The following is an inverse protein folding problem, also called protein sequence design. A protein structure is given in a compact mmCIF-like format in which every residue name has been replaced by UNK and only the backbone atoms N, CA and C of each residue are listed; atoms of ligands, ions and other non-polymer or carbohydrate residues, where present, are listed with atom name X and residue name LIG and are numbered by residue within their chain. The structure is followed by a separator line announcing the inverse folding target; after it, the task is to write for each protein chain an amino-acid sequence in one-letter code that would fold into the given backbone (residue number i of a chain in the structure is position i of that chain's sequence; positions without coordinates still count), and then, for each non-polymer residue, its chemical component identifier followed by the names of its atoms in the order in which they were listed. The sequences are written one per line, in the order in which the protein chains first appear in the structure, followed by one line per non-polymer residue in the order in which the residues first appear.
data_IF_775971252500
#
_entry.id   IF_775971252500
#
_cell.length_a   1.000
_cell.length_b   1.000
_cell.length_c   1.000
_cell.angle_alpha   90.00
_cell.angle_beta   90.00
_cell.angle_gamma   90.00
#
_symmetry.space_group_name_H-M   'P 1'
#
loop_
_entity.id
_entity.type
_entity.pdbx_description
1 polymer ?
#
# COMPACT_ATOMS: atom_id res chain seq x y z
N UNK A 1 7.15 8.29 -10.28
CA UNK A 1 6.07 8.02 -9.88
C UNK A 1 6.11 8.53 -8.60
N UNK A 2 5.39 8.78 -7.54
CA UNK A 2 5.82 8.75 -6.05
C UNK A 2 4.32 8.31 -5.72
N UNK A 3 4.42 7.28 -4.53
CA UNK A 3 3.50 6.34 -3.61
C UNK A 3 3.65 6.66 -2.43
N UNK A 4 2.70 6.67 -1.61
CA UNK A 4 2.29 6.65 -0.36
C UNK A 4 1.58 5.52 0.25
N UNK A 5 1.73 5.24 1.53
CA UNK A 5 1.86 4.00 2.18
C UNK A 5 1.47 4.76 3.60
N UNK A 6 -0.32 4.13 3.94
CA UNK A 6 -0.44 4.35 5.31
C UNK A 6 -0.42 3.92 6.22
N UNK A 7 0.78 4.36 7.53
CA UNK A 7 1.02 3.53 8.56
C UNK A 7 2.30 3.04 7.71
N UNK A 8 2.68 2.39 8.95
CA UNK A 8 3.64 1.04 9.41
C UNK A 8 3.58 -0.15 9.18
N UNK A 9 1.89 -0.30 8.76
CA UNK A 9 1.28 -1.75 8.91
C UNK A 9 2.23 -3.12 7.88
N UNK A 10 2.06 -4.36 8.47
CA UNK A 10 3.02 -5.40 7.99
C UNK A 10 2.38 -4.99 5.98
N UNK A 11 1.47 -5.66 6.10
CA UNK A 11 0.88 -5.39 4.67
C UNK A 11 1.73 -4.54 3.65
N UNK A 12 1.31 -3.11 4.04
CA UNK A 12 0.96 -2.13 3.28
C UNK A 12 3.25 -1.65 3.60
N UNK A 13 3.78 -2.25 4.86
CA UNK A 13 5.48 -1.83 4.49
C UNK A 13 5.76 -3.00 3.42
N UNK A 14 5.43 -4.43 3.50
CA UNK A 14 5.60 -5.40 2.57
C UNK A 14 5.42 -4.62 1.19
N UNK A 15 4.33 -4.22 0.74
CA UNK A 15 4.21 -3.44 -0.53
C UNK A 15 5.17 -2.85 -0.62
N UNK A 16 5.50 -1.43 0.54
CA UNK A 16 6.52 -0.31 -0.02
C UNK A 16 7.95 -1.14 0.01
N UNK A 17 8.00 -2.41 0.59
CA UNK A 17 9.62 -2.83 0.49
C UNK A 17 9.96 -2.94 -1.53
N UNK A 18 8.93 -3.76 -1.96
CA UNK A 18 8.79 -4.00 -2.84
C UNK A 18 8.90 -2.97 -4.03
N UNK A 19 7.96 -2.04 -3.93
CA UNK A 19 8.02 -0.71 -4.91
C UNK A 19 9.56 0.05 -4.65
N UNK A 20 10.04 -0.16 -3.57
CA UNK A 20 11.24 1.05 -3.37
C UNK A 20 12.27 -0.08 -3.64
N UNK A 21 12.16 -1.31 -3.84
CA UNK A 21 13.29 -2.07 -4.76
C UNK A 21 13.21 -2.28 -6.37
N UNK A 22 11.85 -2.16 -6.46
CA UNK A 22 12.02 -1.51 -8.22
C UNK A 22 12.04 -0.12 -8.59
N UNK A 23 12.77 1.02 -7.86
CA UNK A 23 13.28 2.21 -8.19
C UNK A 23 12.08 2.75 -8.20
N UNK A 24 11.14 3.02 -6.95
CA UNK A 24 10.05 3.89 -6.65
C UNK A 24 9.95 4.44 -5.44
N UNK A 25 9.39 6.10 -5.36
CA UNK A 25 9.54 6.70 -4.32
C UNK A 25 8.32 6.46 -3.77
N UNK A 26 9.17 5.94 -2.52
CA UNK A 26 7.33 5.90 -1.46
C UNK A 26 7.57 6.31 -0.37
N UNK A 27 6.77 6.91 0.63
CA UNK A 27 7.08 8.02 1.64
C UNK A 27 5.37 7.14 2.56
N UNK A 28 5.70 7.06 3.63
CA UNK A 28 5.15 6.89 4.78
C UNK A 28 4.03 8.11 5.44
N UNK A 29 3.06 8.00 5.48
CA UNK A 29 1.89 8.66 5.76
C UNK A 29 1.76 8.33 7.53
N UNK A 30 2.17 9.09 8.54
CA UNK A 30 2.05 8.88 9.81
C UNK A 30 1.21 10.08 10.57
N UNK A 31 0.66 9.30 11.90
CA UNK A 31 0.10 10.23 12.28
C UNK A 31 0.93 11.06 13.31
N UNK A 32 0.40 12.65 13.82
CA UNK A 32 1.61 13.47 14.45
C UNK A 32 2.71 12.36 15.67
N UNK A 33 1.89 12.12 16.41
CA UNK A 33 2.31 11.15 17.17
C UNK A 33 3.66 9.81 17.12
N UNK A 34 3.32 9.95 16.03
CA UNK A 34 4.54 8.87 15.53
C UNK A 34 5.45 9.15 14.42
N UNK A 35 5.38 10.74 13.93
CA UNK A 35 6.21 11.30 13.19
C UNK A 35 8.10 11.46 13.21
N UNK A 36 7.94 11.98 14.90
CA UNK A 36 8.73 12.03 15.52
C UNK A 36 9.71 11.07 16.25
N UNK A 37 8.99 9.31 16.11
CA UNK A 37 9.22 8.27 16.74
C UNK A 37 9.45 7.24 15.63
N UNK A 38 9.72 7.81 14.07
CA UNK A 38 9.82 6.69 13.40
C UNK A 38 10.71 6.33 12.71
N UNK A 39 11.01 4.94 12.91
CA UNK A 39 12.23 4.26 12.53
C UNK A 39 12.79 4.97 11.39
N UNK A 40 14.14 5.24 11.21
CA UNK A 40 14.26 5.56 9.50
C UNK A 40 14.62 4.30 8.74
N UNK A 41 14.62 3.04 9.60
CA UNK A 41 14.95 1.80 8.36
C UNK A 41 14.47 0.94 9.14
N UNK A 42 14.00 -0.15 8.58
CA UNK A 42 13.81 -1.46 9.09
C UNK A 42 14.52 -2.75 8.79
N UNK A 43 14.82 -3.82 9.85
CA UNK A 43 15.25 -4.71 9.09
C UNK A 43 14.16 -5.99 8.22
N UNK A 44 14.55 -6.33 7.48
CA UNK A 44 13.65 -7.04 6.32
C UNK A 44 14.05 -8.48 6.43
N UNK A 45 13.09 -9.62 6.83
CA UNK A 45 12.99 -10.94 6.47
C UNK A 45 11.91 -11.20 5.44
N UNK A 46 12.24 -11.48 4.20
CA UNK A 46 10.93 -11.71 3.22
C UNK A 46 11.03 -13.22 2.75
N UNK A 47 9.96 -13.79 2.65
CA UNK A 47 9.96 -15.18 1.84
C UNK A 47 8.94 -14.36 0.89
N UNK A 48 9.99 -14.24 -0.48
CA UNK A 48 9.43 -13.48 -1.75
C UNK A 48 9.24 -14.65 -2.83
N UNK A 49 8.01 -14.76 -2.71
CA UNK A 49 7.33 -15.69 -3.76
C UNK A 49 7.02 -14.92 -5.20
N UNK A 50 7.51 -13.70 -5.16
CA UNK A 50 7.24 -13.08 -6.90
C UNK A 50 8.56 -13.39 -8.00
N UNK A 51 9.62 -14.51 -7.46
CA UNK A 51 10.59 -14.66 -8.83
C UNK A 51 10.41 -16.13 -9.00
N UNK A 52 10.16 -16.78 -8.08
CA UNK A 52 10.03 -18.72 -7.90
C UNK A 52 8.95 -19.01 -7.37
N UNK A 53 8.66 -19.94 -7.70
CA UNK A 53 7.12 -20.95 -7.06
C UNK A 53 7.41 -21.40 -5.80
N UNK A 54 8.48 -21.65 -5.37
CA UNK A 54 8.76 -22.03 -4.21
C UNK A 54 9.49 -20.80 -3.08
N UNK A 55 9.43 -19.68 -3.51
CA UNK A 55 9.85 -18.49 -2.42
C UNK A 55 10.73 -18.29 -2.84
N UNK A 56 11.89 -17.36 -2.17
CA UNK A 56 13.36 -17.07 -2.20
C UNK A 56 13.17 -16.36 -0.83
N UNK A 57 13.82 -16.43 0.25
CA UNK A 57 14.55 -15.69 1.50
C UNK A 57 14.83 -14.89 1.53
N UNK A 58 15.13 -14.14 1.50
CA UNK A 58 15.86 -12.17 1.31
C UNK A 58 15.76 -11.48 2.62
N UNK A 59 17.14 -11.21 2.87
CA UNK A 59 17.20 -10.61 4.39
C UNK A 59 17.87 -9.58 3.54
N UNK A 60 17.46 -7.88 4.06
CA UNK A 60 17.30 -7.02 3.41
C UNK A 60 16.87 -5.98 4.02
N UNK A 61 17.07 -4.41 3.98
CA UNK A 61 16.87 -3.46 4.93
C UNK A 61 15.98 -2.20 3.95
N UNK A 62 14.89 -1.73 4.34
CA UNK A 62 13.73 -0.77 3.86
C UNK A 62 14.02 0.62 4.65
N UNK A 63 14.44 1.13 3.69
CA UNK A 63 14.39 2.76 4.08
C UNK A 63 13.32 3.76 4.53
N UNK A 64 12.73 3.87 5.24
CA UNK A 64 11.93 4.62 6.05
C UNK A 64 11.78 6.38 5.59
N UNK A 65 10.57 6.53 4.52
CA UNK A 65 11.13 7.86 4.35
C UNK A 65 9.16 8.72 4.86
N UNK A 66 9.17 9.81 5.58
CA UNK A 66 7.98 9.70 6.38
C UNK A 66 7.26 11.05 5.52
N UNK A 67 6.09 11.02 4.67
CA UNK A 67 5.53 11.93 4.40
C UNK A 67 5.20 13.38 4.92
N UNK A 68 4.89 14.09 4.18
CA UNK A 68 4.94 15.88 4.40
C UNK A 68 3.87 16.31 4.36
N UNK A 69 3.14 17.08 4.79
CA UNK A 69 1.82 17.78 4.86
C UNK A 69 1.61 18.43 3.15
N UNK A 70 0.48 18.05 3.12
CA UNK A 70 0.24 18.95 1.53
C UNK A 70 0.91 18.29 0.49
N UNK A 71 1.61 16.84 0.69
CA UNK A 71 1.89 16.25 -0.74
C UNK A 71 1.27 16.01 -1.69
N UNK A 72 1.72 15.76 -2.52
CA UNK A 72 0.76 14.79 -3.77
C UNK A 72 1.32 13.61 -4.22
N UNK A 73 0.45 12.62 -4.15
CA UNK A 73 1.23 11.05 -4.86
C UNK A 73 0.05 10.49 -5.98
N UNK A 74 0.75 9.73 -6.86
CA UNK A 74 0.10 9.15 -7.72
C UNK A 74 -1.30 8.19 -7.23
N UNK A 75 -0.32 7.39 -6.06
CA UNK A 75 -1.18 6.74 -5.49
C UNK A 75 -1.10 6.32 -4.03
N UNK A 76 -1.90 6.25 -2.95
CA UNK A 76 -2.13 5.95 -1.31
C UNK A 76 -2.65 5.06 -1.19
N UNK A 77 -1.34 3.90 -0.91
CA UNK A 77 -1.84 2.59 -0.58
C UNK A 77 -2.92 2.35 1.16
N UNK A 78 -3.60 1.90 1.14
CA UNK A 78 -3.92 2.05 2.67
C UNK A 78 -4.54 0.30 3.08
N UNK A 79 -4.04 -0.21 3.97
CA UNK A 79 -4.15 -1.42 4.59
C UNK A 79 -4.46 -1.22 5.98
N UNK A 80 -5.85 -1.31 6.37
CA UNK A 80 -6.46 -0.85 7.45
C UNK A 80 -7.43 -1.69 8.05
N UNK A 81 -7.85 -1.84 9.35
CA UNK A 81 -9.16 -2.92 9.10
C UNK A 81 -10.42 -1.88 9.24
N UNK A 82 -11.22 -2.85 8.84
CA UNK A 82 -12.76 -2.02 7.91
C UNK A 82 -13.23 -1.31 9.09
N UNK A 83 -13.20 -1.33 10.70
CA UNK A 83 -13.46 -0.14 11.08
C UNK A 83 -12.87 0.84 11.43
N UNK A 84 -11.86 1.01 10.73
CA UNK A 84 -10.69 1.99 10.90
C UNK A 84 -10.65 3.03 9.60
N UNK A 85 -11.28 2.09 8.52
CA UNK A 85 -11.07 3.08 7.37
C UNK A 85 -11.63 4.60 6.90
N UNK A 86 -12.73 4.87 7.37
CA UNK A 86 -12.91 6.53 7.59
C UNK A 86 -11.95 7.11 8.37
N UNK A 87 -11.29 6.59 9.36
CA UNK A 87 -10.36 7.46 10.06
C UNK A 87 -9.16 7.44 9.64
N UNK A 88 -8.79 6.58 8.72
CA UNK A 88 -7.55 6.88 7.59
C UNK A 88 -7.81 7.56 6.46
N UNK A 89 -8.97 7.92 5.98
CA UNK A 89 -9.16 8.89 5.30
C UNK A 89 -9.24 10.51 5.66
N UNK A 90 -9.89 10.36 6.78
CA UNK A 90 -9.82 11.70 7.11
C UNK A 90 -8.50 12.32 7.94
N UNK A 91 -7.37 11.26 7.83
CA UNK A 91 -6.42 11.69 8.64
C UNK A 91 -5.22 12.43 7.15
N UNK A 92 -5.94 11.58 5.84
CA UNK A 92 -5.29 12.10 4.39
C UNK A 92 -5.70 13.86 4.45
N UNK A 93 -7.61 13.59 4.32
CA UNK A 93 -7.88 14.67 4.29
C UNK A 93 -7.26 15.95 5.27
N UNK A 94 -7.01 15.75 6.60
CA UNK A 94 -6.69 16.98 7.35
C UNK A 94 -4.93 17.39 6.82
N UNK A 95 -4.38 16.40 6.79
CA UNK A 95 -3.30 16.62 6.28
C UNK A 95 -2.78 17.20 4.82
N UNK A 96 -3.91 17.27 3.96
CA UNK A 96 -3.97 17.86 2.68
C UNK A 96 -3.08 16.69 1.52
N UNK A 97 -3.11 15.32 2.12
CA UNK A 97 -2.56 14.47 1.36
C UNK A 97 -3.46 14.20 0.13
N UNK A 98 -2.77 13.85 -0.93
CA UNK A 98 -3.74 14.07 -2.02
C UNK A 98 -2.70 12.71 -3.25
N UNK A 99 -3.84 12.17 -3.92
CA UNK A 99 -3.74 11.10 -4.67
C UNK A 99 -4.62 9.56 -4.89
N UNK A 100 -4.77 9.09 -5.69
CA UNK A 100 -5.86 7.79 -5.92
C UNK A 100 -5.64 6.95 -5.07
N UNK A 101 -6.70 6.54 -3.91
CA UNK A 101 -6.64 5.59 -2.98
C UNK A 101 -6.49 4.47 -3.07
N UNK A 102 -5.64 3.31 -3.32
CA UNK A 102 -5.78 1.94 -3.33
C UNK A 102 -6.10 1.16 -1.89
N UNK A 103 -7.35 0.80 -1.81
CA UNK A 103 -7.37 0.14 -0.90
C UNK A 103 -7.44 -1.90 -0.71
N UNK A 104 -6.39 -1.94 0.01
CA UNK A 104 -6.09 -3.39 0.50
C UNK A 104 -7.02 -3.48 1.46
N UNK A 105 -8.14 -4.40 1.14
CA UNK A 105 -9.03 -4.85 2.14
C UNK A 105 -9.61 -6.41 1.43
N UNK A 106 -10.08 -7.21 2.38
CA UNK A 106 -10.84 -8.57 1.95
C UNK A 106 -12.53 -8.16 2.03
N UNK A 107 -13.03 -6.94 2.19
CA UNK A 107 -14.52 -7.00 1.80
C UNK A 107 -14.99 -6.49 1.21
N UNK A 108 -15.62 -7.49 0.37
CA UNK A 108 -16.13 -6.79 -0.78
C UNK A 108 -17.55 -5.84 -0.41
N UNK A 109 -18.43 -6.44 0.73
CA UNK A 109 -19.92 -6.27 0.60
C UNK A 109 -19.97 -4.60 1.48
N UNK A 110 -18.73 -3.88 1.86
CA UNK A 110 -18.77 -2.64 2.47
C UNK A 110 -18.43 -1.38 1.05
N UNK A 111 -18.40 -1.93 0.54
CA UNK A 111 -18.18 -0.83 -1.13
C UNK A 111 -18.87 0.56 -1.10
N UNK A 112 -20.21 0.61 -0.49
CA UNK A 112 -21.00 1.68 -0.38
C UNK A 112 -19.88 2.25 0.83
N UNK A 113 -19.90 1.44 1.94
CA UNK A 113 -19.36 2.65 2.91
C UNK A 113 -17.97 2.88 2.43
N UNK A 114 -17.29 2.48 1.93
CA UNK A 114 -15.51 2.82 1.48
C UNK A 114 -15.98 3.84 0.03
N UNK A 115 -17.18 3.85 -0.94
CA UNK A 115 -17.38 5.10 -1.19
C UNK A 115 -17.56 6.26 -0.42
N UNK A 116 -18.33 6.12 0.46
CA UNK A 116 -18.71 7.21 1.12
C UNK A 116 -17.80 7.54 1.47
N UNK A 117 -16.87 6.72 2.46
CA UNK A 117 -15.77 7.51 3.19
C UNK A 117 -14.45 8.36 2.51
N UNK A 118 -14.27 7.42 0.93
CA UNK A 118 -13.59 8.68 0.26
C UNK A 118 -13.74 9.51 -0.08
N UNK A 119 -15.23 10.02 -0.25
CA UNK A 119 -15.35 10.83 -0.48
C UNK A 119 -15.29 11.37 -2.22
N UNK A 120 -14.30 12.44 -1.85
CA UNK A 120 -13.63 13.21 -3.56
C UNK A 120 -12.59 12.10 -4.14
N UNK A 121 -11.60 11.69 -2.98
CA UNK A 121 -10.24 10.66 -3.65
C UNK A 121 -10.72 9.70 -4.44
N UNK A 122 -10.12 9.37 -6.05
CA UNK A 122 -10.65 8.59 -6.53
C UNK A 122 -10.04 7.06 -5.55
N UNK A 123 -10.59 6.50 -6.06
CA UNK A 123 -10.31 4.83 -5.29
C UNK A 123 -10.35 3.77 -6.36
N UNK A 124 -9.72 2.27 -6.03
CA UNK A 124 -9.71 1.23 -6.44
C UNK A 124 -9.36 0.59 -5.40
N UNK A 125 -10.72 -0.76 -5.43
CA UNK A 125 -10.18 -1.88 -4.25
C UNK A 125 -9.17 -2.79 -4.86
N UNK A 126 -8.38 -3.35 -3.69
CA UNK A 126 -7.47 -4.59 -4.17
C UNK A 126 -7.09 -5.45 -3.16
N UNK A 127 -6.95 -6.37 -4.02
CA UNK A 127 -6.71 -7.84 -2.46
C UNK A 127 -5.13 -8.05 -2.27
N UNK A 128 -4.47 -7.37 -1.56
CA UNK A 128 -3.26 -8.50 -1.33
C UNK A 128 -2.95 -9.54 -0.99
N UNK A 129 -1.58 -10.25 -1.41
CA UNK A 129 -1.35 -11.03 -1.25
C UNK A 129 -0.45 -11.39 -0.63
N UNK A 130 -0.27 -10.95 0.93
CA UNK A 130 1.26 -10.65 2.01
C UNK A 130 0.54 -11.00 3.20
N UNK A 131 1.42 -11.25 4.32
CA UNK A 131 1.04 -11.53 5.53
C UNK A 131 2.67 -11.34 6.36
N UNK A 132 2.40 -11.59 7.52
CA UNK A 132 3.98 -11.54 8.42
C UNK A 132 3.52 -11.23 9.86
N UNK A 133 4.49 -10.66 10.55
CA UNK A 133 4.42 -9.61 11.13
C UNK A 133 5.59 -8.42 11.72
N UNK A 134 5.32 -8.01 12.21
CA UNK A 134 5.92 -6.38 12.95
C UNK A 134 6.89 -6.21 14.18
N UNK A 135 7.74 -6.56 14.16
CA UNK A 135 8.86 -6.63 16.01
C UNK A 135 9.33 -5.28 15.66
N UNK A 136 8.82 -3.85 16.66
CA UNK A 136 10.00 -3.06 16.83
C UNK A 136 10.49 -1.97 15.23
N UNK A 137 11.38 -2.32 15.08
CA UNK A 137 12.25 -2.01 13.58
C UNK A 137 12.36 -3.06 12.85
N UNK A 138 11.82 -4.07 13.01
CA UNK A 138 11.47 -5.71 11.87
C UNK A 138 10.29 -6.27 11.63
N UNK A 139 10.71 -6.37 10.07
CA UNK A 139 9.64 -6.77 9.42
C UNK A 139 9.75 -8.28 8.85
N UNK A 140 9.11 -9.30 9.40
CA UNK A 140 9.21 -10.49 8.75
C UNK A 140 7.56 -10.84 8.14
N UNK A 141 8.00 -11.15 6.94
CA UNK A 141 7.17 -11.34 6.04
C UNK A 141 7.19 -12.02 4.84
N UNK A 142 5.62 -12.29 4.08
CA UNK A 142 5.92 -13.30 3.36
C UNK A 142 5.07 -12.45 1.97
N UNK A 143 5.68 -12.51 0.94
CA UNK A 143 4.98 -11.64 -0.51
C UNK A 143 4.59 -12.82 -1.19
N UNK A 144 3.61 -12.99 -1.99
CA UNK A 144 3.21 -13.76 -3.21
C UNK A 144 3.41 -13.02 -3.90
N UNK A 145 3.33 -13.56 -5.25
CA UNK A 145 3.62 -12.97 -6.75
C UNK A 145 2.43 -12.34 -7.59
N UNK A 146 0.99 -12.73 -6.68
CA UNK A 146 -0.34 -12.79 -7.34
C UNK A 146 -0.73 -11.26 -6.60
N UNK A 147 -2.00 -10.73 -7.30
CA UNK A 147 -2.63 -9.33 -6.69
C UNK A 147 -3.75 -9.35 -7.77
N UNK A 148 -5.38 -9.06 -6.74
CA UNK A 148 -6.16 -9.11 -7.49
C UNK A 148 -6.74 -7.78 -7.46
N UNK A 149 -6.96 -6.80 -9.05
CA UNK A 149 -7.44 -5.42 -8.64
C UNK A 149 -8.87 -5.78 -8.95
N UNK A 150 -10.17 -4.25 -8.50
CA UNK A 150 -10.92 -4.30 -9.04
C UNK A 150 -10.75 -3.85 -10.63
N UNK A 151 -11.53 -4.19 -11.52
CA UNK A 151 -11.82 -3.96 -12.81
C UNK A 151 -11.80 -2.41 -13.52
N UNK A 152 -11.11 -1.85 -13.83
CA UNK A 152 -11.13 -0.98 -15.01
C UNK A 152 -12.74 -0.19 -15.00
N UNK A 153 -13.13 -0.98 -15.47
CA UNK A 153 -14.78 -0.35 -15.65
C UNK A 153 -15.38 0.10 -14.18
N UNK A 154 -15.10 -0.35 -12.90
CA UNK A 154 -15.86 -0.35 -12.06
C UNK A 154 -14.86 0.51 -10.94
N UNK A 155 -13.81 0.85 -11.21
CA UNK A 155 -13.31 1.50 -10.67
C UNK A 155 -13.15 2.85 -11.15
N UNK A 156 -13.30 3.67 -12.58
CA UNK A 156 -13.45 4.43 -12.51
C UNK A 156 -12.32 5.62 -12.11
N UNK A 157 -11.54 4.96 -12.32
CA UNK A 157 -9.90 5.91 -11.92
C UNK A 157 -8.83 6.17 -13.50
N UNK A 158 -8.58 7.64 -13.33
CA UNK A 158 -7.83 8.17 -14.77
C UNK A 158 -6.74 7.00 -14.71
N UNK A 159 -6.04 7.00 -13.93
CA UNK A 159 -4.47 6.62 -13.69
C UNK A 159 -4.65 4.93 -13.56
N UNK A 160 -5.70 4.19 -14.29
CA UNK A 160 -5.64 2.70 -13.82
C UNK A 160 -4.56 1.89 -14.89
N UNK A 161 -4.21 2.59 -15.75
CA UNK A 161 -2.85 1.92 -16.57
C UNK A 161 -1.53 2.13 -15.98
N UNK A 162 -1.53 3.60 -14.64
CA UNK A 162 0.21 3.51 -14.20
C UNK A 162 -0.01 2.88 -13.32
N UNK A 163 -1.66 2.29 -12.28
CA UNK A 163 -1.51 1.35 -10.84
C UNK A 163 -1.05 -0.02 -11.62
N UNK A 164 -1.18 -0.35 -13.00
CA UNK A 164 -0.83 -1.80 -13.61
C UNK A 164 0.39 -1.99 -14.03
N UNK A 165 0.75 -0.50 -14.35
CA UNK A 165 2.49 -0.45 -14.98
C UNK A 165 3.42 -0.80 -13.62
N UNK A 166 3.28 -0.01 -12.14
CA UNK A 166 3.35 -0.20 -11.07
C UNK A 166 3.74 -1.33 -10.72
N UNK A 167 2.59 -2.19 -10.42
CA UNK A 167 2.51 -3.27 -9.92
C UNK A 167 3.45 -4.34 -10.63
N UNK A 168 3.31 -4.33 -12.63
CA UNK A 168 3.89 -5.06 -13.18
C UNK A 168 5.61 -4.77 -12.87
N UNK A 169 5.71 -3.85 -12.63
CA UNK A 169 7.50 -3.39 -12.88
C UNK A 169 7.84 -4.02 -11.46
N UNK A 170 7.09 -4.05 -9.87
CA UNK A 170 7.43 -4.59 -9.08
C UNK A 170 7.20 -6.28 -9.19
N UNK A 171 6.90 -6.70 -10.14
CA UNK A 171 7.10 -8.07 -9.98
C UNK A 171 5.62 -8.79 -9.21
N UNK A 172 4.34 -8.01 -9.60
CA UNK A 172 3.16 -8.36 -9.78
C UNK A 172 2.41 -8.76 -10.45
N UNK A 173 1.81 -10.02 -10.50
CA UNK A 173 0.86 -10.73 -11.56
C UNK A 173 -0.75 -9.83 -11.13
N UNK A 174 -0.94 -9.13 -12.40
CA UNK A 174 -2.07 -8.79 -11.56
C UNK A 174 -3.35 -9.23 -12.32
N UNK A 175 -4.44 -9.22 -11.52
CA UNK A 175 -5.98 -10.41 -12.19
C UNK A 175 -6.55 -9.00 -11.54
N UNK A 176 -8.31 -8.98 -12.40
CA UNK A 176 -8.94 -7.89 -12.21
C UNK A 176 -9.91 -9.04 -12.10
N UNK A 177 -10.91 -8.28 -10.72
CA UNK A 177 -12.00 -8.82 -10.48
C UNK A 177 -13.30 -8.05 -11.34
N UNK A 178 -14.36 -9.21 -11.80
CA UNK A 178 -15.29 -8.96 -12.87
C UNK A 178 -16.36 -8.11 -11.75
#
# INVERSE_FOLDING_TARGET
MRIAILGLGVIGTTYAYAFQKAGYQVEHVLRDSKRNNAPKSLSVDLLDGRYHSKGENKHDTYEVHVAEDDSEYDFIFLSVRHGFVKEAVETLRKNNIKGTLVFFCNFWDTRKEVQEWAGDYDYILAFPTAGGHMQEDHLDGVLFDHLMLEGEQKAHISNYSDLTTLLSSARFEVGSSS
#
